data_IF_977803670328
#
_entry.id   IF_977803670328
#
_cell.length_a   1.000
_cell.length_b   1.000
_cell.length_c   1.000
_cell.angle_alpha   90.00
_cell.angle_beta   90.00
_cell.angle_gamma   90.00
#
_symmetry.space_group_name_H-M   'P 1'
#
loop_
_entity.id
_entity.type
_entity.pdbx_description
1 polymer ?
#
# COMPACT_ATOMS: atom_id res chain seq x y z
N UNK A 1 11.58 56.86 -7.40
CA UNK A 1 10.27 55.68 -8.29
C UNK A 1 11.22 54.72 -8.92
N UNK A 2 12.90 55.15 -8.97
CA UNK A 2 13.22 53.74 -9.31
C UNK A 2 14.19 52.85 -8.60
N UNK A 3 13.38 52.27 -7.61
CA UNK A 3 14.31 51.51 -6.80
C UNK A 3 12.91 50.28 -6.21
N UNK A 4 12.04 50.62 -6.83
CA UNK A 4 10.94 49.95 -6.73
C UNK A 4 10.40 49.54 -8.37
N UNK A 5 11.19 49.44 -9.69
CA UNK A 5 11.39 49.25 -10.82
C UNK A 5 12.55 47.87 -10.50
N UNK A 6 13.45 47.72 -9.66
CA UNK A 6 14.58 46.81 -9.34
C UNK A 6 14.02 45.71 -8.68
N UNK A 7 13.14 45.86 -7.76
CA UNK A 7 12.82 44.97 -7.16
C UNK A 7 11.87 44.32 -7.80
N UNK A 8 11.12 44.36 -9.02
CA UNK A 8 10.11 43.72 -9.55
C UNK A 8 10.69 42.95 -11.08
N UNK A 9 11.63 43.75 -11.48
CA UNK A 9 12.57 43.00 -11.87
C UNK A 9 13.45 41.16 -11.47
N UNK A 10 13.89 41.85 -10.24
CA UNK A 10 14.23 40.87 -9.51
C UNK A 10 13.24 39.65 -8.89
N UNK A 11 12.10 39.89 -9.05
CA UNK A 11 10.78 38.90 -8.59
C UNK A 11 10.53 38.21 -9.77
N UNK A 12 10.67 38.58 -10.78
CA UNK A 12 9.98 38.28 -11.94
C UNK A 12 11.33 37.52 -12.47
N UNK A 13 12.59 37.57 -12.13
CA UNK A 13 13.72 36.47 -12.83
C UNK A 13 13.78 34.86 -11.61
N UNK A 14 13.54 35.52 -10.69
CA UNK A 14 13.30 34.20 -9.82
C UNK A 14 12.00 33.21 -10.20
N UNK A 15 11.03 33.83 -10.26
CA UNK A 15 10.11 33.19 -10.79
C UNK A 15 10.36 32.19 -12.18
N UNK A 16 10.85 32.94 -13.39
CA UNK A 16 11.60 32.02 -14.20
C UNK A 16 12.88 31.75 -14.08
N UNK A 17 13.59 31.22 -13.13
CA UNK A 17 14.79 30.43 -12.26
C UNK A 17 13.75 29.19 -12.23
N UNK A 18 12.81 29.18 -11.46
CA UNK A 18 11.46 28.18 -10.98
C UNK A 18 11.02 26.82 -11.72
N UNK A 19 10.81 27.33 -13.54
CA UNK A 19 9.92 26.61 -14.36
C UNK A 19 10.62 26.25 -15.25
N UNK A 20 12.21 25.76 -15.70
CA UNK A 20 12.90 25.52 -16.02
C UNK A 20 13.43 24.30 -15.26
N UNK A 21 13.01 22.91 -15.26
CA UNK A 21 13.53 21.82 -14.71
C UNK A 21 12.89 21.57 -13.32
N UNK A 22 11.37 21.53 -13.31
CA UNK A 22 11.20 20.01 -12.53
C UNK A 22 10.04 19.69 -13.21
N UNK A 23 9.64 19.10 -14.19
CA UNK A 23 9.02 18.10 -14.69
C UNK A 23 9.40 16.79 -13.97
N UNK A 24 8.96 16.84 -13.26
CA UNK A 24 8.79 15.01 -12.47
C UNK A 24 7.94 14.64 -13.48
N UNK A 25 8.26 14.23 -13.94
CA UNK A 25 8.36 12.97 -14.56
C UNK A 25 8.31 12.02 -13.50
N UNK A 26 6.80 12.23 -12.58
CA UNK A 26 6.56 10.57 -12.07
C UNK A 26 6.78 9.61 -13.29
N UNK A 27 7.82 9.22 -13.23
CA UNK A 27 8.23 7.68 -13.58
C UNK A 27 7.59 7.07 -12.41
N UNK A 28 6.67 6.87 -12.31
CA UNK A 28 5.78 5.62 -12.33
C UNK A 28 6.92 4.35 -12.54
N UNK A 29 7.72 4.30 -12.36
CA UNK A 29 8.57 2.83 -12.87
C UNK A 29 7.45 2.10 -12.65
N UNK A 30 6.59 1.76 -13.79
CA UNK A 30 5.92 1.05 -14.62
C UNK A 30 6.31 -0.20 -14.20
N UNK A 31 6.17 -0.59 -12.86
CA UNK A 31 5.85 -1.98 -12.26
C UNK A 31 5.37 -2.86 -12.85
N UNK A 32 5.62 -4.08 -13.63
CA UNK A 32 4.87 -4.87 -14.30
C UNK A 32 3.57 -4.57 -13.80
N UNK A 33 2.41 -4.75 -14.63
CA UNK A 33 1.03 -4.47 -13.91
C UNK A 33 0.79 -5.98 -13.71
N UNK A 34 0.26 -6.01 -12.44
CA UNK A 34 -0.07 -7.57 -12.09
C UNK A 34 -1.59 -7.55 -12.06
N UNK A 35 -2.60 -8.64 -12.42
CA UNK A 35 -3.40 -8.80 -12.40
C UNK A 35 -3.66 -9.70 -11.01
N UNK A 36 -4.58 -9.26 -9.90
CA UNK A 36 -4.93 -9.83 -8.64
C UNK A 36 -6.40 -10.38 -8.65
N UNK A 37 -7.03 -11.67 -8.67
CA UNK A 37 -7.55 -12.29 -8.70
C UNK A 37 -8.79 -12.04 -7.22
N UNK A 38 -9.42 -11.35 -6.68
CA UNK A 38 -10.27 -11.28 -5.49
C UNK A 38 -11.32 -11.68 -5.50
N UNK A 39 -11.56 -12.91 -4.91
CA UNK A 39 -12.08 -14.12 -4.38
C UNK A 39 -13.19 -13.03 -3.27
N UNK A 40 -14.26 -12.91 -3.46
CA UNK A 40 -15.27 -13.16 -2.78
C UNK A 40 -16.37 -14.10 -2.51
N UNK A 41 -16.25 -14.53 -0.78
CA UNK A 41 -17.47 -15.51 -0.87
C UNK A 41 -18.64 -15.04 -0.42
N UNK A 42 -19.60 -15.38 -1.05
CA UNK A 42 -21.26 -15.45 -0.09
C UNK A 42 -21.23 -14.79 0.89
N UNK A 43 -21.83 -14.01 1.73
CA UNK A 43 -21.35 -13.60 2.64
C UNK A 43 -20.46 -12.47 3.39
N UNK A 44 -20.37 -12.56 4.67
CA UNK A 44 -19.30 -11.09 4.60
C UNK A 44 -17.75 -11.82 3.97
N UNK A 45 -16.91 -10.84 3.71
CA UNK A 45 -15.25 -11.21 3.25
C UNK A 45 -14.64 -9.59 3.89
N UNK A 46 -13.53 -9.90 4.90
CA UNK A 46 -12.33 -9.17 5.46
C UNK A 46 -11.30 -9.06 4.34
N UNK A 47 -11.19 -8.07 3.34
CA UNK A 47 -10.25 -8.36 1.90
C UNK A 47 -9.30 -7.10 2.59
N UNK A 48 -8.72 -6.80 1.51
CA UNK A 48 -7.63 -5.51 1.27
C UNK A 48 -6.67 -6.03 -0.52
N UNK A 49 -6.17 -4.89 -0.22
CA UNK A 49 -5.76 -4.75 -2.02
C UNK A 49 -4.10 -4.90 -2.16
N UNK A 50 -3.89 -6.16 -2.84
CA UNK A 50 -2.48 -6.08 -2.87
C UNK A 50 -2.04 -5.47 -3.81
N UNK A 51 -2.45 -4.68 -4.16
CA UNK A 51 -1.94 -3.64 -5.96
C UNK A 51 -2.52 -2.61 -5.77
N UNK A 52 -2.31 -1.46 -6.17
CA UNK A 52 -2.21 -0.13 -6.42
C UNK A 52 -3.25 0.08 -7.82
N UNK A 53 -5.17 -0.18 -7.96
CA UNK A 53 -5.67 -0.33 -8.76
C UNK A 53 -5.47 0.56 -10.00
N UNK A 54 -5.19 0.09 -11.01
CA UNK A 54 -5.56 1.40 -12.65
C UNK A 54 -6.78 2.02 -12.08
N UNK A 55 -6.30 3.20 -12.70
CA UNK A 55 -8.11 4.33 -12.73
C UNK A 55 -8.99 3.52 -13.61
N UNK A 56 -8.62 2.67 -14.28
CA UNK A 56 -9.81 1.80 -14.90
C UNK A 56 -10.58 1.01 -13.87
N UNK A 57 -10.28 0.98 -12.67
CA UNK A 57 -10.81 -0.19 -12.36
C UNK A 57 -11.88 0.72 -11.47
N UNK A 58 -13.06 -0.24 -11.43
CA UNK A 58 -14.35 0.65 -10.65
C UNK A 58 -15.10 -0.81 -9.75
N UNK A 59 -15.36 0.21 -9.00
CA UNK A 59 -16.35 -0.83 -7.74
C UNK A 59 -18.01 -1.42 -8.58
N UNK A 60 -18.12 -2.18 -8.83
CA UNK A 60 -19.48 -2.64 -8.70
C UNK A 60 -20.20 -1.94 -7.74
N UNK A 61 -21.63 -0.73 -7.98
CA UNK A 61 -22.47 -0.05 -6.77
C UNK A 61 -23.32 -0.96 -6.06
N UNK A 62 -22.98 -2.00 -6.29
CA UNK A 62 -24.08 -2.85 -5.41
C UNK A 62 -23.30 -3.52 -4.20
N UNK A 63 -22.02 -3.22 -4.57
CA UNK A 63 -21.34 -3.56 -3.38
C UNK A 63 -21.25 -2.85 -1.84
N UNK A 64 -21.57 -3.32 -0.72
CA UNK A 64 -21.67 -2.44 0.59
C UNK A 64 -20.09 -3.08 0.95
N UNK A 65 -19.36 -1.90 1.16
CA UNK A 65 -18.39 -1.89 1.63
C UNK A 65 -18.40 -0.75 2.97
N UNK A 66 -17.41 -1.61 4.01
CA UNK A 66 -17.52 -0.93 5.29
C UNK A 66 -15.67 -0.65 5.51
N UNK A 67 -15.08 0.43 6.00
CA UNK A 67 -14.18 0.22 7.08
C UNK A 67 -14.08 0.77 8.23
N UNK A 68 -12.96 0.25 9.13
CA UNK A 68 -13.23 0.25 10.34
C UNK A 68 -12.50 1.52 10.77
N UNK A 69 -12.46 2.57 11.24
CA UNK A 69 -11.79 3.49 11.60
C UNK A 69 -12.23 4.13 13.64
N UNK A 70 -11.15 4.12 14.33
CA UNK A 70 -11.26 4.92 15.22
C UNK A 70 -12.77 4.34 16.47
N UNK A 71 -12.79 2.87 15.87
CA UNK A 71 -13.81 2.40 17.09
C UNK A 71 -15.14 2.04 16.49
N UNK A 72 -15.45 2.41 15.27
CA UNK A 72 -16.58 2.34 14.48
C UNK A 72 -16.50 1.72 12.67
N UNK A 73 -17.35 1.50 12.47
CA UNK A 73 -17.66 0.70 11.29
C UNK A 73 -18.41 2.28 10.53
N UNK A 74 -17.53 2.63 8.67
CA UNK A 74 -17.95 3.87 8.42
C UNK A 74 -18.05 2.96 6.62
N UNK A 75 -18.78 3.99 5.50
CA UNK A 75 -18.82 3.45 4.46
C UNK A 75 -17.67 3.90 3.99
N UNK A 76 -17.35 2.65 3.09
CA UNK A 76 -16.29 3.52 2.13
C UNK A 76 -16.70 3.40 0.68
N UNK A 77 -15.68 4.45 -0.22
CA UNK A 77 -16.35 4.37 -1.90
C UNK A 77 -15.51 3.90 -2.35
N UNK A 78 -13.97 3.53 -1.84
CA UNK A 78 -12.71 3.33 -2.88
C UNK A 78 -11.61 2.56 -1.86
N UNK A 79 -11.08 1.44 -2.70
CA UNK A 79 -10.09 0.83 -2.45
C UNK A 79 -8.58 1.17 -2.08
N UNK A 80 -8.37 1.65 -1.17
CA UNK A 80 -7.00 2.38 -0.80
C UNK A 80 -6.23 0.66 0.17
N UNK A 81 -4.86 0.88 -1.01
CA UNK A 81 -3.68 0.08 -0.49
C UNK A 81 -3.46 0.26 1.12
N UNK A 82 -3.09 -0.73 1.73
CA UNK A 82 -3.05 -0.12 3.49
C UNK A 82 -3.89 -0.31 4.48
N UNK A 83 -5.05 -0.21 3.57
CA UNK A 83 -6.46 -0.90 4.49
C UNK A 83 -7.18 -1.72 4.31
N UNK A 84 -8.36 -2.27 5.22
CA UNK A 84 -8.86 -3.52 5.46
C UNK A 84 -10.66 -3.19 4.97
N UNK A 85 -11.00 -4.19 4.23
CA UNK A 85 -12.56 -3.55 4.40
C UNK A 85 -13.51 -5.02 4.44
N UNK A 86 -14.75 -4.55 5.29
CA UNK A 86 -15.27 -5.60 5.40
C UNK A 86 -16.36 -5.65 4.26
N UNK A 87 -16.68 -6.86 2.76
CA UNK A 87 -17.51 -6.40 1.86
C UNK A 87 -18.78 -7.72 2.10
N UNK A 88 -19.54 -7.16 2.26
CA UNK A 88 -20.50 -8.28 2.13
C UNK A 88 -21.01 -8.75 0.52
N UNK A 89 -21.04 -9.41 0.04
CA UNK A 89 -21.51 -10.10 -0.95
C UNK A 89 -22.81 -11.35 -1.18
N UNK A 90 -23.09 -11.13 -2.39
CA UNK A 90 -24.49 -11.84 -2.18
C UNK A 90 -24.30 -12.86 -2.82
N UNK A 91 -23.13 -13.67 -3.06
CA UNK A 91 -22.94 -14.69 -4.12
C UNK A 91 -21.32 -14.89 -3.79
N UNK A 92 -20.92 -15.79 -4.53
CA UNK A 92 -19.39 -16.13 -4.78
C UNK A 92 -18.54 -15.72 -6.15
N UNK A 93 -18.58 -14.69 -6.46
CA UNK A 93 -17.48 -13.32 -7.39
C UNK A 93 -16.47 -13.40 -7.38
N UNK A 94 -15.72 -13.69 -8.28
CA UNK A 94 -14.26 -13.01 -8.73
C UNK A 94 -14.09 -11.70 -8.83
N UNK A 95 -13.29 -10.82 -8.76
CA UNK A 95 -13.20 -9.73 -9.47
C UNK A 95 -11.30 -9.55 -9.53
N UNK A 96 -11.29 -9.20 -11.28
CA UNK A 96 -9.60 -9.18 -11.75
C UNK A 96 -9.34 -7.84 -11.04
N UNK A 97 -8.52 -7.50 -10.68
CA UNK A 97 -7.49 -5.99 -10.06
C UNK A 97 -6.35 -6.01 -10.80
N UNK A 98 -6.03 -5.29 -11.54
CA UNK A 98 -5.23 -4.93 -12.54
C UNK A 98 -4.20 -3.41 -11.45
N UNK A 99 -3.08 -3.68 -11.54
CA UNK A 99 -2.29 -2.08 -10.78
C UNK A 99 -0.75 -2.99 -10.69
N UNK A 100 -0.36 -1.88 -10.37
CA UNK A 100 1.43 -1.96 -9.58
C UNK A 100 0.88 -2.52 -7.89
N UNK A 101 2.27 -3.41 -8.30
CA UNK A 101 2.13 -4.41 -6.39
C UNK A 101 2.41 -3.59 -5.58
N UNK A 102 1.59 -3.59 -4.41
CA UNK A 102 1.57 -2.64 -3.10
C UNK A 102 2.45 -3.74 -2.39
N UNK A 103 3.94 -3.14 -2.40
CA UNK A 103 5.08 -4.13 -1.68
C UNK A 103 4.95 -3.48 -0.50
N UNK A 104 5.01 -1.87 0.44
CA UNK A 104 5.44 -2.14 1.86
C UNK A 104 4.78 -0.82 2.40
N UNK A 105 4.05 -0.93 3.19
CA UNK A 105 3.87 0.41 4.28
C UNK A 105 4.30 0.10 5.06
N UNK A 106 3.91 1.72 6.27
CA UNK A 106 3.53 1.38 7.69
C UNK A 106 2.47 2.80 8.15
N UNK A 107 1.88 2.00 9.25
CA UNK A 107 0.64 2.84 9.79
C UNK A 107 1.05 2.84 10.80
N UNK A 108 0.32 4.18 11.75
CA UNK A 108 0.38 4.35 13.19
C UNK A 108 -1.02 3.52 13.36
N UNK A 109 -1.31 2.32 14.59
CA UNK A 109 -2.37 2.18 15.10
C UNK A 109 -2.62 2.23 16.27
N UNK A 110 -3.35 2.15 17.01
CA UNK A 110 -4.26 2.61 18.44
C UNK A 110 -3.70 1.29 18.83
N UNK A 111 -3.60 1.57 20.59
CA UNK A 111 -4.27 0.25 21.54
C UNK A 111 -5.37 -0.32 21.51
N UNK A 112 -5.45 -1.66 21.23
CA UNK A 112 -6.81 -2.64 21.14
C UNK A 112 -6.79 -3.25 19.42
N UNK A 113 -8.27 -3.51 19.37
CA UNK A 113 -8.40 -3.52 17.61
C UNK A 113 -8.17 -2.91 16.77
N UNK A 114 -7.41 -3.26 15.81
CA UNK A 114 -7.28 -2.23 14.26
C UNK A 114 -7.66 -3.30 13.61
N UNK A 115 -7.90 -2.61 12.29
CA UNK A 115 -8.30 -3.61 10.45
C UNK A 115 -6.73 -3.21 9.89
N UNK A 116 -6.16 -3.96 9.71
CA UNK A 116 -4.73 -4.07 8.40
C UNK A 116 -4.75 -4.77 7.10
N UNK A 117 -4.51 -4.37 6.33
CA UNK A 117 -4.11 -5.04 5.36
C UNK A 117 -2.91 -6.13 4.90
N UNK A 118 -2.81 -6.55 3.74
CA UNK A 118 -1.38 -7.43 3.35
C UNK A 118 -1.11 -6.54 2.45
N UNK A 119 0.11 -6.90 1.70
CA UNK A 119 0.95 -6.39 0.93
C UNK A 119 0.99 -7.83 -0.33
N UNK A 120 1.48 -7.35 -1.84
CA UNK A 120 1.54 -8.42 -2.53
C UNK A 120 2.73 -9.21 -2.07
N UNK A 121 2.39 -9.93 -1.19
CA UNK A 121 3.39 -11.54 -0.64
C UNK A 121 3.02 -11.77 1.11
N UNK A 122 3.08 -12.70 0.71
CA UNK A 122 3.19 -13.35 2.81
C UNK A 122 3.83 -12.86 3.25
N UNK A 123 3.82 -11.70 4.27
CA UNK A 123 4.60 -11.22 5.29
C UNK A 123 3.96 -11.20 6.57
N UNK A 124 5.04 -11.40 7.64
CA UNK A 124 4.86 -11.23 9.08
C UNK A 124 5.32 -9.54 9.30
N UNK A 125 4.20 -8.95 10.11
CA UNK A 125 4.45 -7.75 9.96
C UNK A 125 4.92 -7.46 11.27
N UNK A 126 5.99 -6.34 11.60
CA UNK A 126 6.29 -6.02 12.68
C UNK A 126 5.96 -4.75 12.95
N UNK A 127 6.15 -4.56 14.43
CA UNK A 127 5.77 -3.10 14.76
C UNK A 127 7.21 -2.69 15.83
N UNK A 128 6.89 -0.95 16.01
CA UNK A 128 7.70 -0.31 16.51
C UNK A 128 7.00 0.25 17.74
N UNK A 129 7.12 0.33 18.76
CA UNK A 129 7.93 -0.86 19.78
C UNK A 129 7.71 -2.06 19.50
N UNK A 130 8.62 -2.95 19.54
CA UNK A 130 8.81 -4.18 19.46
C UNK A 130 7.71 -4.85 20.07
N UNK A 131 7.21 -6.11 19.43
CA UNK A 131 6.39 -7.20 20.32
C UNK A 131 5.06 -6.68 20.99
N UNK A 132 4.56 -5.52 20.57
CA UNK A 132 3.02 -5.21 20.62
C UNK A 132 2.19 -5.92 19.95
N UNK A 133 2.20 -6.64 19.16
CA UNK A 133 1.08 -7.49 18.69
C UNK A 133 0.48 -8.79 19.67
N UNK A 134 -0.34 -8.89 20.12
CA UNK A 134 -0.71 -9.72 20.92
C UNK A 134 -1.74 -11.21 19.79
N UNK A 135 -2.29 -10.39 19.00
CA UNK A 135 -2.91 -11.90 17.80
C UNK A 135 -3.48 -11.08 16.52
N UNK A 136 -3.24 -11.79 15.68
CA UNK A 136 -3.96 -11.25 14.57
C UNK A 136 -4.74 -12.12 14.10
N UNK A 137 -5.95 -12.10 13.61
CA UNK A 137 -7.07 -13.19 13.15
C UNK A 137 -7.19 -12.51 11.66
N UNK A 138 -7.47 -13.49 10.86
CA UNK A 138 -8.03 -13.67 9.65
C UNK A 138 -9.52 -13.89 9.63
N UNK A 139 -10.36 -13.46 8.95
CA UNK A 139 -11.36 -13.84 8.31
C UNK A 139 -11.83 -15.12 6.96
N UNK A 140 -11.99 -16.41 7.55
CA UNK A 140 -12.42 -17.00 6.10
C UNK A 140 -13.17 -17.94 6.36
N UNK A 141 -14.22 -18.07 5.62
CA UNK A 141 -15.46 -19.18 5.59
C UNK A 141 -16.08 -18.97 6.79
N UNK A 142 -16.40 -17.82 7.09
CA UNK A 142 -17.09 -17.54 8.25
C UNK A 142 -16.49 -17.77 9.62
N UNK A 143 -15.27 -17.89 9.45
CA UNK A 143 -15.02 -17.81 10.72
C UNK A 143 -13.89 -17.33 11.40
N UNK A 144 -13.38 -17.31 12.19
CA UNK A 144 -12.10 -16.08 12.58
C UNK A 144 -10.91 -17.45 13.08
N UNK A 145 -10.21 -16.93 11.90
CA UNK A 145 -8.47 -18.21 12.61
C UNK A 145 -7.07 -17.17 12.78
N UNK A 146 -6.72 -17.99 13.88
CA UNK A 146 -5.46 -16.68 14.80
C UNK A 146 -4.37 -17.42 13.68
N UNK A 147 -3.64 -16.23 12.92
CA UNK A 147 -2.42 -16.24 11.70
C UNK A 147 -1.48 -15.64 12.85
N UNK A 148 0.20 -16.11 11.75
CA UNK A 148 1.00 -15.31 11.99
C UNK A 148 1.38 -13.83 11.03
N UNK A 149 0.93 -14.73 10.10
CA UNK A 149 0.97 -14.08 8.30
C UNK A 149 0.34 -13.33 7.50
N UNK A 150 0.19 -12.36 6.96
CA UNK A 150 -0.56 -11.56 6.24
C UNK A 150 -0.40 -12.17 4.78
N UNK A 151 -1.41 -13.02 4.56
CA UNK A 151 -1.56 -13.14 2.87
C UNK A 151 -1.98 -12.35 2.20
N UNK A 152 -1.96 -12.11 0.42
CA UNK A 152 -2.43 -10.92 -0.16
C UNK A 152 -3.73 -11.38 -0.60
N UNK A 153 -4.60 -10.20 -0.43
CA UNK A 153 -5.90 -10.40 -0.46
C UNK A 153 -7.00 -10.52 0.50
N UNK A 154 -6.46 -10.72 1.81
CA UNK A 154 -7.28 -10.66 2.75
C UNK A 154 -6.95 -9.59 3.93
N UNK A 155 -8.05 -8.71 4.60
CA UNK A 155 -7.38 -8.02 5.64
C UNK A 155 -7.55 -8.83 6.91
N UNK A 156 -6.90 -7.94 7.92
CA UNK A 156 -6.72 -8.95 9.20
C UNK A 156 -7.13 -8.03 10.49
N UNK A 157 -8.02 -8.54 11.62
CA UNK A 157 -7.89 -7.89 12.38
C UNK A 157 -6.13 -8.14 13.41
N UNK A 158 -5.51 -7.17 14.19
CA UNK A 158 -4.68 -7.32 14.93
C UNK A 158 -5.03 -6.05 16.00
N UNK A 159 -4.89 -7.21 16.99
CA UNK A 159 -4.92 -6.45 18.55
C UNK A 159 -3.46 -6.09 19.30
N UNK A 160 -3.37 -4.65 19.73
CA UNK A 160 -2.24 -3.91 20.20
C UNK A 160 -2.36 -3.74 21.54
N UNK A 161 -1.04 -4.01 22.61
CA UNK A 161 -1.06 -3.92 23.62
C UNK A 161 -1.22 -2.55 24.31
N UNK A 162 -0.37 -1.53 22.92
CA UNK A 162 -0.65 -0.44 23.02
C UNK A 162 -0.09 0.20 21.75
N UNK A 163 -0.30 1.59 21.58
CA UNK A 163 -0.13 2.42 20.19
C UNK A 163 1.23 2.00 19.79
N UNK A 164 1.27 1.68 18.30
CA UNK A 164 2.55 1.17 17.98
C UNK A 164 2.39 2.01 16.10
N UNK A 165 4.07 2.00 15.78
CA UNK A 165 4.22 1.92 13.96
C UNK A 165 4.02 0.78 13.87
N UNK A 166 3.01 0.27 12.79
CA UNK A 166 3.02 -1.17 12.09
C UNK A 166 3.49 -1.17 11.25
N UNK A 167 4.29 -2.27 10.64
CA UNK A 167 5.28 -2.05 9.38
C UNK A 167 4.78 -3.16 8.63
N UNK A 168 4.15 -3.54 7.16
CA UNK A 168 4.05 -4.61 6.40
C UNK A 168 4.88 -4.17 4.91
N UNK A 169 5.90 -5.14 5.25
CA UNK A 169 7.00 -5.14 3.94
C UNK A 169 7.06 -6.41 3.07
N UNK A 170 7.29 -6.73 1.83
CA UNK A 170 7.90 -7.45 1.19
C UNK A 170 9.13 -8.11 1.63
N UNK A 171 9.63 -9.28 1.89
CA UNK A 171 10.97 -9.72 1.72
C UNK A 171 11.81 -9.61 0.54
N UNK A 172 13.16 -8.77 0.33
CA UNK A 172 13.81 -8.42 -0.42
C UNK A 172 14.88 -9.42 -0.64
N UNK A 173 13.87 -9.75 -2.07
CA UNK A 173 15.36 -11.22 -2.15
C UNK A 173 16.65 -10.72 -2.81
N UNK A 174 17.54 -11.35 -1.45
CA UNK A 174 18.84 -10.79 -1.75
C UNK A 174 19.58 -11.50 -3.34
N UNK A 175 18.84 -12.27 -3.51
CA UNK A 175 19.10 -12.68 -5.50
C UNK A 175 18.98 -11.96 -5.96
N UNK A 176 17.99 -11.23 -6.09
CA UNK A 176 17.68 -10.06 -6.94
C UNK A 176 18.37 -8.78 -6.89
N UNK A 177 18.95 -8.49 -5.69
CA UNK A 177 20.09 -7.38 -5.04
C UNK A 177 21.07 -7.88 -5.81
N UNK A 178 21.82 -9.31 -5.45
CA UNK A 178 22.92 -10.52 -6.18
C UNK A 178 23.08 -10.02 -7.52
N UNK A 179 21.66 -10.33 -8.34
CA UNK A 179 21.88 -10.41 -9.70
C UNK A 179 21.71 -8.70 -10.57
N UNK A 180 21.13 -7.53 -9.77
CA UNK A 180 21.56 -6.37 -10.42
C UNK A 180 22.74 -5.95 -9.88
N UNK A 181 23.56 -6.04 -9.32
CA UNK A 181 24.93 -5.66 -8.81
C UNK A 181 25.76 -6.87 -9.40
N UNK A 182 25.66 -7.14 -10.55
CA UNK A 182 26.52 -7.91 -11.63
C UNK A 182 27.16 -7.35 -11.91
N UNK A 183 28.88 -8.28 -11.62
CA UNK A 183 30.16 -7.46 -12.06
C UNK A 183 30.98 -6.53 -13.05
N UNK A 184 30.00 -7.02 -14.32
CA UNK A 184 29.79 -6.45 -15.60
C UNK A 184 29.71 -5.12 -15.80
N UNK A 185 28.95 -4.33 -14.95
CA UNK A 185 28.77 -2.98 -14.66
C UNK A 185 30.26 -2.08 -14.40
N UNK A 186 30.42 -3.10 -12.83
CA UNK A 186 31.82 -2.44 -12.35
C UNK A 186 33.34 -2.57 -13.17
N UNK A 187 33.36 -3.38 -14.11
CA UNK A 187 34.57 -3.50 -14.86
C UNK A 187 34.06 -2.46 -15.95
N UNK A 188 33.29 -1.69 -16.22
CA UNK A 188 33.17 -0.73 -17.55
C UNK A 188 33.43 0.89 -16.86
N UNK A 189 33.27 0.67 -15.33
CA UNK A 189 33.69 1.95 -14.68
C UNK A 189 34.83 2.41 -14.36
N UNK A 190 36.13 0.82 -14.64
CA UNK A 190 37.26 0.95 -14.10
C UNK A 190 38.19 1.10 -15.47
N UNK A 191 37.37 0.67 -16.17
CA UNK A 191 38.08 0.77 -18.04
C UNK A 191 37.93 2.25 -18.41
N UNK A 192 37.22 3.17 -17.74
CA UNK A 192 37.35 4.11 -18.39
C UNK A 192 37.88 5.54 -17.55
N UNK A 193 39.06 5.24 -17.00
CA UNK A 193 39.62 5.98 -16.34
C UNK A 193 41.46 6.04 -16.95
#
# INVERSE_FOLDING_TARGET
MKEKMKVQTVLIAFIFLCFTHISLLNSFATGATHTFPLYLKKGWNLISLPVYPEDSFQLPDSLIIYEYVDGSYVTASDFIPGKGYWIKSSENITYNISGTPFSKYSKELTAGWNIVSAVNQDVRPMTIPENTIICIFAYRNGVYQKVKTLEPGYGYWVHLKKSSVLTVQKSENLARLIRSNSPEEIENTFKRK
#
